data_IF_656323309222
#
_entry.id   IF_656323309222
#
_cell.length_a   1.000
_cell.length_b   1.000
_cell.length_c   1.000
_cell.angle_alpha   90.00
_cell.angle_beta   90.00
_cell.angle_gamma   90.00
#
_symmetry.space_group_name_H-M   'P 1'
#
loop_
_entity.id
_entity.type
_entity.pdbx_description
1 polymer ?
#
# COMPACT_ATOMS: atom_id res chain seq x y z
N UNK A 1 35.24 23.10 -14.86
CA UNK A 1 35.65 21.17 -14.26
C UNK A 1 35.49 20.42 -13.41
N UNK A 2 35.24 20.75 -12.52
CA UNK A 2 34.96 20.10 -11.26
C UNK A 2 33.02 19.94 -11.12
N UNK A 3 32.09 21.05 -11.87
CA UNK A 3 30.80 21.08 -11.60
C UNK A 3 30.54 20.29 -13.14
N UNK A 4 31.01 20.00 -14.03
CA UNK A 4 30.80 19.51 -15.65
C UNK A 4 30.92 17.87 -14.85
N UNK A 5 31.99 17.45 -14.01
CA UNK A 5 32.22 15.99 -13.59
C UNK A 5 31.49 15.88 -12.54
N UNK A 6 30.44 16.11 -12.14
CA UNK A 6 29.65 16.05 -11.43
C UNK A 6 28.37 16.31 -11.97
N UNK A 7 27.85 17.11 -12.69
CA UNK A 7 26.93 16.50 -13.60
C UNK A 7 27.15 15.40 -14.55
N UNK A 8 28.11 15.15 -15.19
CA UNK A 8 28.20 13.96 -16.04
C UNK A 8 28.13 12.37 -15.19
N UNK A 9 28.54 12.56 -13.82
CA UNK A 9 28.19 11.92 -12.85
C UNK A 9 27.02 11.57 -12.55
N UNK A 10 25.92 12.70 -12.48
CA UNK A 10 24.65 12.07 -11.80
C UNK A 10 23.85 11.68 -13.10
N UNK A 11 24.52 12.44 -13.89
CA UNK A 11 23.57 11.72 -15.50
C UNK A 11 24.04 10.45 -15.84
N UNK A 12 25.21 9.90 -15.74
CA UNK A 12 25.50 8.61 -15.54
C UNK A 12 24.37 7.37 -14.66
N UNK A 13 25.06 8.37 -12.88
CA UNK A 13 23.96 7.38 -12.43
C UNK A 13 22.28 7.57 -12.79
N UNK A 14 22.04 8.79 -12.82
CA UNK A 14 20.11 8.48 -13.44
C UNK A 14 20.25 7.14 -14.85
N UNK A 15 21.22 7.19 -15.27
CA UNK A 15 20.94 5.98 -16.93
C UNK A 15 21.27 4.87 -16.73
N UNK A 16 22.43 4.49 -15.44
CA UNK A 16 21.77 3.04 -14.65
C UNK A 16 21.30 2.63 -13.86
N UNK A 17 19.94 3.67 -13.37
CA UNK A 17 19.25 3.12 -12.32
C UNK A 17 17.98 2.20 -13.16
N UNK A 18 18.19 1.08 -13.24
CA UNK A 18 17.57 0.11 -13.80
C UNK A 18 15.85 0.59 -13.58
N UNK A 19 15.30 0.86 -14.34
CA UNK A 19 13.83 0.52 -14.18
C UNK A 19 12.86 -0.56 -13.25
N UNK A 20 13.19 -0.86 -12.17
CA UNK A 20 12.56 -1.78 -11.27
C UNK A 20 11.06 -2.32 -11.09
N UNK A 21 10.92 -2.49 -12.54
CA UNK A 21 9.04 -3.06 -13.06
C UNK A 21 8.73 -3.60 -11.74
N UNK A 22 8.80 -3.99 -10.65
CA UNK A 22 8.42 -4.99 -9.87
C UNK A 22 7.90 -4.74 -8.68
N UNK A 23 8.03 -2.97 -7.84
CA UNK A 23 7.30 -2.63 -6.47
C UNK A 23 5.23 -2.71 -6.66
N UNK A 24 4.77 -2.53 -7.98
CA UNK A 24 3.40 -2.27 -8.06
C UNK A 24 2.57 -4.04 -7.72
N UNK A 25 3.27 -4.53 -8.61
CA UNK A 25 2.36 -6.45 -8.14
C UNK A 25 2.45 -6.55 -6.56
N UNK A 26 3.91 -6.47 -6.12
CA UNK A 26 3.45 -6.82 -4.83
C UNK A 26 3.10 -6.04 -4.14
N UNK A 27 2.98 -4.90 -4.19
CA UNK A 27 1.88 -3.68 -3.68
C UNK A 27 0.05 -4.04 -3.83
N UNK A 28 0.02 -4.61 -4.81
CA UNK A 28 -1.67 -5.02 -5.40
C UNK A 28 -1.94 -6.51 -4.30
N UNK A 29 -0.95 -6.93 -4.54
CA UNK A 29 -1.03 -8.36 -3.58
C UNK A 29 -1.25 -8.30 -2.03
N UNK A 30 -0.98 -7.21 -1.61
CA UNK A 30 -0.62 -6.79 0.08
C UNK A 30 -1.80 -6.02 0.16
N UNK A 31 -2.46 -5.11 -0.98
CA UNK A 31 -3.88 -4.32 -0.72
C UNK A 31 -4.89 -5.25 -0.76
N UNK A 32 -4.82 -6.77 -2.44
CA UNK A 32 -5.90 -7.78 -2.32
C UNK A 32 -6.17 -8.40 -0.99
N UNK A 33 -5.03 -8.05 -0.46
CA UNK A 33 -4.74 -9.17 1.40
C UNK A 33 -5.39 -8.41 1.96
N UNK A 34 -5.29 -7.61 2.69
CA UNK A 34 -5.42 -6.33 3.57
C UNK A 34 -7.18 -6.36 3.16
N UNK A 35 -7.64 -6.14 2.39
CA UNK A 35 -9.22 -5.86 1.51
C UNK A 35 -9.64 -7.89 2.01
N UNK A 36 -9.26 -8.61 1.66
CA UNK A 36 -9.67 -9.78 1.86
C UNK A 36 -10.10 -9.94 3.52
N UNK A 37 -9.04 -9.74 4.32
CA UNK A 37 -9.23 -9.60 5.38
C UNK A 37 -10.00 -8.46 6.10
N UNK A 38 -10.28 -7.54 5.88
CA UNK A 38 -11.24 -7.03 6.16
C UNK A 38 -12.86 -6.82 5.41
N UNK A 39 -12.98 -7.91 4.39
CA UNK A 39 -13.69 -8.29 4.25
C UNK A 39 -14.38 -9.47 5.36
N UNK A 40 -13.73 -10.40 5.38
CA UNK A 40 -13.86 -11.44 6.57
C UNK A 40 -14.36 -11.11 8.01
N UNK A 41 -13.83 -9.82 8.25
CA UNK A 41 -13.69 -9.17 9.68
C UNK A 41 -15.49 -8.03 9.46
N UNK A 42 -15.88 -8.18 8.19
CA UNK A 42 -16.94 -7.11 8.09
C UNK A 42 -17.87 -8.16 8.11
N UNK A 43 -17.72 -9.35 7.46
CA UNK A 43 -19.01 -10.57 7.12
C UNK A 43 -18.57 -11.12 8.62
N UNK A 44 -17.79 -11.18 9.67
CA UNK A 44 -18.10 -11.51 11.08
C UNK A 44 -18.76 -11.53 11.63
N UNK A 45 -19.08 -9.90 11.47
CA UNK A 45 -19.97 -8.63 11.96
C UNK A 45 -21.32 -8.79 12.02
N UNK A 46 -21.96 -9.52 10.63
CA UNK A 46 -22.72 -9.13 9.55
C UNK A 46 -22.65 -8.27 8.51
N UNK A 47 -22.04 -8.01 8.23
CA UNK A 47 -22.09 -6.37 7.63
C UNK A 47 -21.19 -6.52 6.10
N UNK A 48 -21.80 -6.11 5.15
CA UNK A 48 -20.90 -6.35 3.64
C UNK A 48 -19.77 -5.26 3.68
N UNK A 49 -18.57 -5.50 4.05
CA UNK A 49 -17.68 -3.79 3.16
C UNK A 49 -17.93 -2.81 2.43
N UNK A 50 -17.62 -2.11 2.23
CA UNK A 50 -18.25 -0.94 1.34
C UNK A 50 -19.20 -1.09 1.13
N UNK A 51 -20.03 -1.30 2.00
CA UNK A 51 -21.95 -1.13 1.95
C UNK A 51 -22.22 -0.31 3.17
N UNK A 52 -21.55 -0.34 3.94
CA UNK A 52 -22.18 0.12 5.47
C UNK A 52 -21.52 1.62 5.46
N UNK A 53 -22.46 2.78 5.89
CA UNK A 53 -22.00 3.90 6.34
C UNK A 53 -21.02 4.57 6.84
N UNK A 54 -20.15 4.98 6.89
CA UNK A 54 -19.15 5.73 7.76
C UNK A 54 -19.85 5.92 9.10
N UNK A 55 -20.62 6.16 9.56
CA UNK A 55 -20.99 6.82 10.79
C UNK A 55 -22.01 5.91 11.30
N UNK A 56 -22.37 4.48 10.72
CA UNK A 56 -22.11 3.26 10.99
C UNK A 56 -21.35 2.69 11.21
N UNK A 57 -20.44 2.66 10.90
CA UNK A 57 -18.92 2.04 11.25
C UNK A 57 -18.44 2.23 11.99
N UNK A 58 -18.54 4.07 12.55
CA UNK A 58 -17.54 4.63 13.30
C UNK A 58 -18.81 4.65 14.63
N UNK A 59 -20.22 4.34 14.62
CA UNK A 59 -20.45 3.60 15.69
C UNK A 59 -20.22 2.38 16.46
N UNK A 60 -20.07 1.40 15.59
CA UNK A 60 -19.91 0.54 15.71
C UNK A 60 -18.43 -0.11 16.39
N UNK A 61 -18.28 -0.65 17.40
CA UNK A 61 -16.48 -0.99 17.78
C UNK A 61 -16.04 -2.15 17.37
N UNK A 62 -16.41 -3.21 16.97
CA UNK A 62 -16.51 -4.20 15.72
C UNK A 62 -16.18 -3.45 14.45
N UNK A 63 -16.96 -2.78 13.37
CA UNK A 63 -16.24 -2.00 12.54
C UNK A 63 -15.63 -1.32 12.67
N UNK A 64 -15.31 -0.25 13.51
CA UNK A 64 -14.57 0.62 13.46
C UNK A 64 -12.75 -0.25 13.73
N UNK A 65 -12.87 -1.08 14.49
CA UNK A 65 -11.91 -1.74 14.36
C UNK A 65 -11.38 -2.32 13.50
N UNK A 66 -12.11 -3.40 12.80
CA UNK A 66 -11.62 -4.08 11.40
C UNK A 66 -11.56 -2.46 10.51
N UNK A 67 -11.72 -1.45 10.12
CA UNK A 67 -11.94 -0.26 9.57
C UNK A 67 -10.49 0.22 10.04
N UNK A 68 -9.87 0.53 10.72
CA UNK A 68 -9.29 0.86 11.37
C UNK A 68 -7.62 0.20 11.17
N UNK A 69 -7.47 -1.63 11.45
CA UNK A 69 -6.67 -2.38 11.07
C UNK A 69 -6.01 -1.96 9.46
N UNK A 70 -7.66 -2.38 8.77
CA UNK A 70 -7.37 -1.93 6.99
C UNK A 70 -6.63 -1.18 6.72
N UNK A 71 -6.50 0.73 7.34
CA UNK A 71 -6.30 1.73 6.67
C UNK A 71 -4.50 1.22 7.28
N UNK A 72 -4.48 0.32 8.30
CA UNK A 72 -2.94 0.39 9.29
C UNK A 72 -2.29 -0.94 8.22
N UNK A 73 -2.97 -1.51 7.61
CA UNK A 73 -2.58 -2.43 6.80
C UNK A 73 -1.71 -2.41 5.68
N UNK A 74 -3.30 -1.35 4.68
CA UNK A 74 -3.24 -0.82 3.53
C UNK A 74 -2.04 0.30 3.64
N UNK A 75 -1.63 0.89 4.59
CA UNK A 75 -0.05 2.14 4.81
C UNK A 75 1.09 1.40 4.46
N UNK A 76 1.36 -0.15 5.11
CA UNK A 76 1.58 -1.06 5.01
C UNK A 76 2.56 -1.05 3.92
N UNK A 77 2.14 -1.10 2.67
CA UNK A 77 1.80 -2.26 1.68
C UNK A 77 2.72 -0.91 0.60
N UNK A 78 2.46 0.20 1.04
CA UNK A 78 3.38 1.43 0.63
C UNK A 78 4.75 0.87 0.64
N UNK A 79 5.40 -0.08 1.63
CA UNK A 79 6.71 -0.49 1.57
C UNK A 79 7.23 -1.28 0.25
N UNK A 80 5.98 -2.37 0.23
CA UNK A 80 5.97 -3.33 -1.08
C UNK A 80 5.87 -2.55 -2.52
N UNK A 81 5.09 -1.70 -2.41
CA UNK A 81 5.41 -0.35 -3.73
C UNK A 81 6.69 0.17 -4.18
N UNK A 82 7.61 0.72 -2.93
CA UNK A 82 8.73 1.01 -3.38
C UNK A 82 10.33 0.58 -3.03
N UNK A 83 9.44 -0.93 -2.56
CA UNK A 83 11.38 -1.52 -2.17
C UNK A 83 11.20 -2.52 -3.71
N UNK A 84 12.70 -2.38 -4.32
CA UNK A 84 12.86 -3.22 -5.53
C UNK A 84 12.67 -4.75 -5.16
N UNK A 85 11.66 -5.74 -6.38
CA UNK A 85 11.48 -6.97 -6.07
C UNK A 85 12.50 -7.60 -7.33
N UNK A 86 12.86 -8.58 -6.86
CA UNK A 86 14.10 -9.03 -8.33
C UNK A 86 13.39 -9.45 -9.53
#
# INVERSE_FOLDING_TARGET
MIAQKLWSLIFVGLLISSSANAGPIAAGICYAGCAAVTVACFSAAGFTFGTVPGAVIAATPMLAACNAAFGICEASCVAALIVPVP
#
